data_IF_022194440369
#
_entry.id   IF_022194440369
#
_cell.length_a   1.000
_cell.length_b   1.000
_cell.length_c   1.000
_cell.angle_alpha   90.00
_cell.angle_beta   90.00
_cell.angle_gamma   90.00
#
_symmetry.space_group_name_H-M   'P 1'
#
loop_
_entity.id
_entity.type
_entity.pdbx_description
1 polymer ?
#
# COMPACT_ATOMS: atom_id res chain seq x y z
N UNK A 1 -12.46 -15.06 17.49
CA UNK A 1 -13.74 -14.31 17.10
C UNK A 1 -13.92 -13.61 16.51
N UNK A 2 -14.12 -13.80 14.57
CA UNK A 2 -14.37 -12.70 13.83
C UNK A 2 -14.60 -11.43 14.85
N UNK A 3 -13.72 -10.10 14.76
CA UNK A 3 -14.52 -8.86 14.41
C UNK A 3 -15.55 -8.69 13.64
N UNK A 4 -17.08 -8.38 13.82
CA UNK A 4 -17.66 -7.71 12.81
C UNK A 4 -17.13 -5.99 12.39
N UNK A 5 -16.31 -6.12 11.63
CA UNK A 5 -15.47 -4.91 11.14
C UNK A 5 -16.85 -4.18 10.30
N UNK A 6 -17.17 -4.56 9.42
CA UNK A 6 -18.26 -3.74 8.25
C UNK A 6 -19.45 -3.57 9.67
N UNK A 7 -20.27 -3.67 10.08
CA UNK A 7 -21.29 -3.50 11.08
C UNK A 7 -20.77 -2.11 12.08
N UNK A 8 -19.30 -2.43 12.61
CA UNK A 8 -18.61 -1.14 13.50
C UNK A 8 -18.30 -0.27 12.52
N UNK A 9 -18.42 -0.64 11.34
CA UNK A 9 -17.55 0.66 10.31
C UNK A 9 -18.99 1.43 9.90
N UNK A 10 -20.11 0.77 9.63
CA UNK A 10 -21.15 1.34 9.56
C UNK A 10 -21.43 2.61 10.29
N UNK A 11 -21.94 1.86 11.69
CA UNK A 11 -22.18 2.41 12.80
C UNK A 11 -21.05 3.68 12.98
N UNK A 12 -19.77 3.83 12.65
CA UNK A 12 -18.75 4.73 12.77
C UNK A 12 -19.42 5.90 11.75
N UNK A 13 -19.33 5.44 10.54
CA UNK A 13 -20.06 6.41 9.61
C UNK A 13 -21.34 7.08 9.92
N UNK A 14 -22.25 6.42 10.60
CA UNK A 14 -23.27 7.05 11.15
C UNK A 14 -23.23 8.02 12.49
N UNK A 15 -21.72 8.16 12.99
CA UNK A 15 -21.67 8.70 14.21
C UNK A 15 -21.89 8.12 15.18
N UNK A 16 -21.87 6.69 15.34
CA UNK A 16 -23.69 6.03 16.56
C UNK A 16 -22.00 5.33 17.01
N UNK A 17 -20.44 6.18 17.68
CA UNK A 17 -19.91 5.44 18.35
C UNK A 17 -19.61 4.52 19.55
N UNK A 18 -20.68 4.66 20.86
CA UNK A 18 -21.07 4.12 21.68
C UNK A 18 -21.36 2.84 21.52
N UNK A 19 -22.55 2.58 20.56
CA UNK A 19 -22.77 1.09 20.20
C UNK A 19 -21.39 0.46 18.97
N UNK A 20 -21.47 1.33 18.55
CA UNK A 20 -19.90 0.79 18.03
C UNK A 20 -18.95 -0.09 18.48
N UNK A 21 -18.79 0.65 20.29
CA UNK A 21 -17.89 -0.13 20.98
C UNK A 21 -18.55 -1.07 21.66
N UNK A 22 -19.82 -1.02 22.01
CA UNK A 22 -20.44 -2.29 22.42
C UNK A 22 -20.53 -3.29 21.81
N UNK A 23 -20.20 -3.15 20.45
CA UNK A 23 -20.22 -4.17 19.33
C UNK A 23 -18.97 -4.69 19.27
N UNK A 24 -17.93 -3.73 19.62
CA UNK A 24 -16.31 -4.49 19.55
C UNK A 24 -15.88 -5.08 20.58
N UNK A 25 -16.77 -4.69 21.54
CA UNK A 25 -16.25 -5.52 23.01
C UNK A 25 -16.72 -6.84 23.48
N UNK A 26 -17.99 -6.76 22.55
CA UNK A 26 -18.73 -7.69 22.73
C UNK A 26 -18.01 -8.98 21.64
N UNK A 27 -17.20 -8.59 20.75
CA UNK A 27 -16.51 -9.24 20.10
C UNK A 27 -15.09 -9.60 20.67
N UNK A 28 -14.26 -8.57 21.06
CA UNK A 28 -12.67 -8.58 21.47
C UNK A 28 -12.44 -8.91 23.39
N UNK A 29 -14.03 -8.39 23.85
CA UNK A 29 -13.46 -8.69 25.53
C UNK A 29 -12.66 -7.62 26.27
N UNK A 30 -12.94 -6.58 25.32
CA UNK A 30 -11.45 -5.48 25.59
C UNK A 30 -11.54 -5.14 27.05
N UNK A 31 -10.32 -4.24 27.80
CA UNK A 31 -10.52 -3.45 28.71
C UNK A 31 -11.11 -1.75 27.94
N UNK A 32 -11.45 -0.91 29.27
CA UNK A 32 -11.89 0.31 28.53
C UNK A 32 -11.34 0.99 27.97
N UNK A 33 -9.65 0.98 28.18
CA UNK A 33 -8.44 2.22 27.69
C UNK A 33 -8.75 1.50 26.46
N UNK A 34 -8.20 0.29 26.46
CA UNK A 34 -7.98 -0.33 24.90
C UNK A 34 -9.16 -0.15 23.91
N UNK A 35 -10.10 -0.40 24.06
CA UNK A 35 -11.50 -0.35 23.39
C UNK A 35 -11.56 1.26 22.62
N UNK A 36 -11.57 2.13 23.92
CA UNK A 36 -11.44 3.55 23.70
C UNK A 36 -10.65 3.76 22.68
N UNK A 37 -9.32 3.87 22.68
CA UNK A 37 -8.31 3.90 21.98
C UNK A 37 -8.38 3.02 20.24
N UNK A 38 -8.35 1.56 20.41
CA UNK A 38 -9.36 1.11 18.81
C UNK A 38 -10.63 1.23 18.57
N UNK A 39 -11.32 2.29 18.93
CA UNK A 39 -13.04 2.56 18.45
C UNK A 39 -12.33 4.18 17.89
N UNK A 40 -11.63 4.64 18.83
CA UNK A 40 -10.87 5.99 17.99
C UNK A 40 -10.04 5.82 16.54
N UNK A 41 -9.36 4.91 16.84
CA UNK A 41 -8.49 4.26 15.55
C UNK A 41 -9.31 3.53 14.55
N UNK A 42 -10.46 3.10 14.29
CA UNK A 42 -11.71 2.69 13.46
C UNK A 42 -12.16 3.92 12.74
N UNK A 43 -12.72 4.98 13.76
CA UNK A 43 -13.27 6.38 13.05
C UNK A 43 -12.21 6.99 12.73
N UNK A 44 -11.48 7.26 12.87
CA UNK A 44 -10.30 7.98 12.08
C UNK A 44 -10.63 7.14 10.59
N UNK A 45 -10.18 5.95 11.07
CA UNK A 45 -9.87 4.86 9.38
C UNK A 45 -11.43 5.41 8.35
N UNK A 46 -12.13 4.74 9.35
CA UNK A 46 -13.28 5.17 7.73
C UNK A 46 -13.75 6.89 7.46
N UNK A 47 -13.76 7.07 8.58
CA UNK A 47 -13.68 9.03 8.07
C UNK A 47 -12.73 9.34 6.71
N UNK A 48 -11.24 9.02 6.86
CA UNK A 48 -10.11 9.09 6.16
C UNK A 48 -11.10 8.56 4.68
N UNK A 49 -11.24 7.19 4.49
CA UNK A 49 -11.70 6.26 3.82
C UNK A 49 -13.06 7.05 3.14
N UNK A 50 -13.87 7.49 4.25
CA UNK A 50 -15.39 8.07 3.51
C UNK A 50 -14.72 9.60 2.57
N UNK A 51 -13.86 10.54 3.63
CA UNK A 51 -13.89 11.66 2.45
C UNK A 51 -13.05 11.71 1.15
N UNK A 52 -12.10 10.29 1.15
CA UNK A 52 -11.29 10.44 0.31
C UNK A 52 -12.20 9.92 -0.82
N UNK A 53 -13.25 9.18 -0.62
CA UNK A 53 -14.32 8.94 -1.92
C UNK A 53 -15.12 9.66 -2.63
N UNK A 54 -15.37 11.07 -1.54
CA UNK A 54 -16.16 12.24 -1.82
C UNK A 54 -15.57 12.90 -2.84
N UNK A 55 -14.27 12.88 -2.80
CA UNK A 55 -13.62 13.98 -4.32
C UNK A 55 -13.78 12.86 -5.19
N UNK A 56 -14.97 13.74 -6.98
CA UNK A 56 -14.99 13.10 -7.93
C UNK A 56 -13.81 13.47 -9.01
N UNK A 57 -14.56 13.22 -10.19
CA UNK A 57 -13.30 13.63 -11.00
C UNK A 57 -13.73 15.52 -11.93
N UNK A 58 -14.62 16.12 -11.40
CA UNK A 58 -15.25 17.66 -11.34
C UNK A 58 -13.94 18.38 -11.41
N UNK A 59 -12.85 18.27 -10.45
CA UNK A 59 -12.03 18.89 -10.20
C UNK A 59 -10.66 18.45 -10.87
N UNK A 60 -11.03 17.01 -11.64
CA UNK A 60 -9.71 16.84 -12.52
C UNK A 60 -9.49 18.03 -13.68
N UNK A 61 -8.63 17.78 -14.37
CA UNK A 61 -8.09 18.62 -15.29
C UNK A 61 -8.24 17.16 -16.50
N UNK A 62 -7.78 16.11 -15.45
CA UNK A 62 -7.88 14.98 -16.77
C UNK A 62 -9.13 13.89 -16.76
N UNK A 63 -9.95 14.37 -15.83
CA UNK A 63 -11.29 13.13 -15.83
C UNK A 63 -11.13 12.09 -14.65
N UNK A 64 -10.43 12.21 -13.91
CA UNK A 64 -9.87 11.19 -13.17
C UNK A 64 -9.84 11.41 -11.64
N UNK A 65 -10.50 10.58 -10.53
CA UNK A 65 -10.67 11.07 -9.09
C UNK A 65 -8.82 10.73 -8.49
N UNK A 66 -8.84 11.51 -7.44
CA UNK A 66 -7.64 11.61 -6.53
C UNK A 66 -7.36 10.31 -6.45
N UNK A 67 -7.66 9.15 -6.27
CA UNK A 67 -7.66 7.21 -6.10
C UNK A 67 -7.36 7.52 -7.17
N UNK A 68 -8.41 7.08 -8.37
CA UNK A 68 -7.79 6.67 -9.56
C UNK A 68 -6.12 7.86 -10.17
N UNK A 69 -5.75 8.66 -9.84
CA UNK A 69 -4.99 9.20 -10.07
C UNK A 69 -3.69 8.90 -9.48
N UNK A 70 -4.07 8.31 -8.06
CA UNK A 70 -2.61 7.74 -7.07
C UNK A 70 -2.76 5.95 -7.85
N UNK A 71 -3.61 5.48 -8.13
CA UNK A 71 -3.88 4.02 -9.11
C UNK A 71 -2.54 4.28 -10.11
N UNK A 72 -3.56 4.98 -11.32
CA UNK A 72 -2.36 5.52 -12.42
C UNK A 72 -0.95 5.63 -12.15
N UNK A 73 -0.48 6.35 -10.57
CA UNK A 73 0.82 6.79 -10.44
C UNK A 73 1.54 5.57 -9.92
N UNK A 74 0.93 4.83 -9.43
CA UNK A 74 1.47 3.43 -8.79
C UNK A 74 1.53 2.42 -10.39
N UNK A 75 1.09 2.40 -11.34
CA UNK A 75 0.93 1.72 -12.78
C UNK A 75 2.58 2.21 -13.90
N UNK A 76 2.47 3.18 -13.63
CA UNK A 76 2.87 4.06 -14.34
C UNK A 76 3.78 4.82 -14.46
N UNK A 77 4.32 5.59 -13.08
CA UNK A 77 5.33 6.59 -12.48
C UNK A 77 4.47 7.79 -13.39
N UNK A 78 5.44 8.50 -14.22
CA UNK A 78 5.18 9.70 -14.34
C UNK A 78 4.43 9.49 -15.48
N UNK A 79 3.16 10.60 -15.76
CA UNK A 79 2.50 10.98 -16.63
C UNK A 79 3.16 10.87 -18.47
N UNK A 80 2.66 9.28 -19.23
CA UNK A 80 2.94 9.07 -20.34
C UNK A 80 4.28 8.12 -20.41
N UNK A 81 5.10 7.39 -19.12
CA UNK A 81 5.78 6.31 -18.84
C UNK A 81 4.62 5.41 -19.17
N UNK A 82 4.96 4.43 -19.79
CA UNK A 82 4.32 3.11 -20.09
C UNK A 82 4.37 2.30 -19.01
N UNK A 83 3.13 1.61 -18.59
CA UNK A 83 2.32 0.84 -17.57
C UNK A 83 3.36 -0.07 -16.89
N UNK A 84 4.02 -0.40 -16.28
CA UNK A 84 5.42 -1.33 -15.80
C UNK A 84 5.34 -1.48 -14.41
N UNK A 85 6.63 -2.98 -14.15
CA UNK A 85 6.25 -3.13 -13.05
C UNK A 85 6.79 -1.88 -11.58
N UNK A 86 6.47 -1.69 -10.77
CA UNK A 86 6.91 -1.05 -9.62
C UNK A 86 7.73 -1.68 -8.50
N UNK A 87 9.02 -1.38 -8.50
CA UNK A 87 10.44 -2.35 -8.15
C UNK A 87 10.78 -1.25 -7.30
N UNK A 88 10.59 -0.39 -6.58
CA UNK A 88 11.55 0.30 -5.94
C UNK A 88 11.04 1.14 -4.80
N UNK A 89 11.50 1.61 -3.38
CA UNK A 89 10.51 2.22 -2.71
C UNK A 89 10.75 3.98 -3.18
N UNK A 90 9.06 4.58 -3.10
CA UNK A 90 9.55 5.68 -3.73
C UNK A 90 8.61 6.52 -2.30
N UNK A 91 9.33 8.04 -2.59
CA UNK A 91 9.13 8.77 -1.31
C UNK A 91 7.42 8.86 -1.61
N UNK A 92 6.25 9.45 -0.56
CA UNK A 92 5.44 10.17 -0.62
C UNK A 92 4.93 10.96 -1.47
N UNK A 93 5.60 11.94 -1.05
CA UNK A 93 5.97 13.52 -1.95
C UNK A 93 5.90 13.14 -3.31
N UNK A 94 6.85 12.06 -3.98
CA UNK A 94 7.21 11.69 -4.94
C UNK A 94 5.90 11.31 -5.88
N UNK A 95 5.14 10.22 -5.03
CA UNK A 95 3.69 9.54 -5.33
C UNK A 95 2.60 10.45 -5.73
N UNK A 96 2.58 11.42 -4.38
CA UNK A 96 1.52 12.47 -4.75
C UNK A 96 2.16 13.58 -5.92
N UNK A 97 3.41 13.71 -6.29
CA UNK A 97 3.45 14.46 -7.04
C UNK A 97 3.27 13.49 -8.80
N UNK A 98 3.26 12.30 -8.68
CA UNK A 98 2.94 11.46 -10.24
C UNK A 98 1.46 11.64 -10.43
N UNK A 99 0.69 11.31 -9.24
CA UNK A 99 -0.54 11.51 -8.79
C UNK A 99 -0.81 12.75 -9.39
N UNK A 100 0.04 13.78 -9.38
CA UNK A 100 -0.76 15.26 -9.66
C UNK A 100 -0.73 15.24 -11.12
N UNK A 101 0.01 14.41 -11.87
CA UNK A 101 0.26 14.40 -13.40
C UNK A 101 -0.43 13.77 -13.89
N UNK A 102 -1.51 12.80 -13.24
CA UNK A 102 -2.59 12.43 -13.64
C UNK A 102 -4.17 12.87 -13.05
N UNK A 103 -3.86 13.99 -12.41
CA UNK A 103 -5.19 14.11 -11.93
C UNK A 103 -4.93 16.04 -12.10
N UNK A 104 -4.26 16.54 -11.68
CA UNK A 104 -4.30 18.08 -11.99
C UNK A 104 -5.31 19.18 -11.72
N UNK A 105 -5.53 18.23 -10.17
CA UNK A 105 -6.37 19.78 -8.99
C UNK A 105 -5.59 19.58 -7.96
N UNK A 106 -6.65 19.96 -7.10
CA UNK A 106 -5.66 20.21 -5.81
C UNK A 106 -5.22 19.22 -5.35
N UNK A 107 -3.69 19.16 -4.64
CA UNK A 107 -2.87 18.46 -4.10
C UNK A 107 -3.42 17.97 -2.86
N UNK A 108 -4.30 18.39 -1.87
CA UNK A 108 -4.67 18.01 -0.80
C UNK A 108 -5.71 17.40 -0.74
N UNK A 109 -6.39 16.82 -2.06
CA UNK A 109 -6.93 16.06 -2.73
C UNK A 109 -6.18 14.53 -2.45
N UNK A 110 -5.05 14.75 -3.34
CA UNK A 110 -4.35 13.50 -3.53
C UNK A 110 -3.58 12.84 -1.73
N UNK A 111 -3.41 14.14 -1.53
CA UNK A 111 -2.94 13.71 -0.02
C UNK A 111 -3.88 13.13 0.72
N UNK A 112 -4.83 13.00 0.71
CA UNK A 112 -6.19 12.65 1.94
C UNK A 112 -6.44 11.17 0.73
N UNK A 113 -6.32 11.26 -0.62
CA UNK A 113 -6.90 9.73 -1.28
C UNK A 113 -5.16 9.03 -1.21
N UNK A 114 -4.17 9.68 -1.04
CA UNK A 114 -2.47 8.86 -0.16
C UNK A 114 -3.00 8.16 0.76
N UNK A 115 -3.36 8.97 1.82
CA UNK A 115 -4.04 8.09 3.12
C UNK A 115 -4.54 6.95 3.70
N UNK A 116 -6.06 6.93 2.88
CA UNK A 116 -6.94 6.40 2.68
C UNK A 116 -6.32 4.96 1.64
N UNK A 117 -5.63 5.25 0.66
CA UNK A 117 -5.27 3.75 -0.04
C UNK A 117 -4.17 3.03 0.77
N UNK A 118 -2.95 4.12 1.53
CA UNK A 118 -2.31 3.59 2.57
C UNK A 118 -3.24 2.62 3.66
N UNK A 119 -3.89 3.13 3.95
CA UNK A 119 -5.28 2.77 4.62
C UNK A 119 -5.77 1.47 4.52
N UNK A 120 -6.14 1.69 3.36
CA UNK A 120 -6.71 0.31 2.30
C UNK A 120 -4.99 -1.21 1.61
N UNK A 121 -4.15 -0.56 2.32
CA UNK A 121 -3.08 -1.69 1.65
C UNK A 121 -2.65 -1.36 0.44
N UNK A 122 -2.87 -0.23 -0.59
CA UNK A 122 -2.46 -0.42 -1.72
C UNK A 122 -1.36 0.59 -1.77
N UNK A 123 -0.87 1.37 -0.73
CA UNK A 123 0.38 1.40 -0.58
C UNK A 123 0.99 1.31 0.95
N UNK A 124 2.08 0.78 1.10
CA UNK A 124 2.68 0.15 2.58
C UNK A 124 4.16 0.72 2.87
N UNK A 125 4.12 1.36 3.68
CA UNK A 125 5.18 1.63 4.50
C UNK A 125 6.68 0.42 4.57
N UNK A 126 7.55 0.89 3.77
CA UNK A 126 9.05 -0.16 3.80
C UNK A 126 9.34 0.70 5.32
N UNK A 127 9.87 -0.61 6.29
CA UNK A 127 9.97 -0.39 7.68
C UNK A 127 10.62 0.61 8.01
N UNK A 128 9.97 1.52 9.08
CA UNK A 128 10.41 2.50 9.40
C UNK A 128 12.32 1.89 10.10
N UNK A 129 12.88 3.12 9.28
CA UNK A 129 14.54 2.64 9.74
C UNK A 129 15.46 2.34 8.73
N UNK A 130 14.73 2.00 7.66
CA UNK A 130 15.60 1.81 5.92
C UNK A 130 16.24 3.22 5.00
N UNK A 131 15.20 3.82 5.40
CA UNK A 131 14.91 5.15 4.42
C UNK A 131 14.77 6.50 5.55
N UNK A 132 15.59 7.38 5.50
CA UNK A 132 15.57 9.10 5.66
C UNK A 132 15.06 9.69 4.29
N UNK A 133 14.04 9.70 3.52
CA UNK A 133 13.08 9.99 4.09
C UNK A 133 11.96 8.71 3.75
N UNK A 134 10.65 8.55 4.50
CA UNK A 134 9.69 7.14 4.72
C UNK A 134 9.29 7.08 2.92
N UNK A 135 9.72 6.04 2.87
CA UNK A 135 9.21 5.49 1.61
C UNK A 135 8.13 4.33 1.17
N UNK A 136 7.35 3.98 0.06
CA UNK A 136 6.33 3.21 -0.19
C UNK A 136 6.56 2.30 -1.28
N UNK A 137 5.81 1.31 -1.08
CA UNK A 137 5.38 0.40 -2.00
C UNK A 137 4.24 0.26 -2.53
N UNK A 138 4.05 -0.27 -4.07
CA UNK A 138 2.43 -0.87 -4.34
C UNK A 138 2.26 -1.91 -4.00
N UNK A 139 1.46 -2.53 -3.36
CA UNK A 139 0.51 -3.95 -3.10
C UNK A 139 0.48 -4.29 -4.92
N UNK A 140 0.85 -5.27 -5.11
CA UNK A 140 0.43 -6.22 -6.46
C UNK A 140 -0.90 -6.79 -6.23
N UNK A 141 -1.88 -6.13 -5.71
CA UNK A 141 -3.55 -6.81 -5.46
C UNK A 141 -3.92 -6.01 -6.80
N UNK A 142 -4.89 -6.94 -7.81
CA UNK A 142 -5.23 -6.05 -8.64
C UNK A 142 -6.62 -5.57 -8.31
N UNK A 143 -6.98 -5.91 -7.43
CA UNK A 143 -8.54 -5.41 -6.70
C UNK A 143 -8.99 -3.92 -6.83
N UNK A 144 -7.31 -3.25 -6.35
CA UNK A 144 -7.06 -1.84 -6.99
C UNK A 144 -7.09 -1.21 -8.11
N UNK A 145 -7.38 -1.99 -8.89
CA UNK A 145 -7.23 -1.74 -10.21
C UNK A 145 -8.74 -1.46 -10.77
N UNK A 146 -9.64 -2.34 -10.27
CA UNK A 146 -10.72 -1.71 -10.67
C UNK A 146 -11.36 -0.59 -10.34
N UNK A 147 -10.70 0.17 -9.82
CA UNK A 147 -11.24 1.92 -9.70
C UNK A 147 -10.71 2.26 -10.74
N UNK A 148 -10.00 1.92 -11.56
CA UNK A 148 -9.23 2.26 -13.11
C UNK A 148 -10.61 2.17 -14.43
N UNK A 149 -11.08 3.42 -15.03
CA UNK A 149 -11.36 2.94 -16.33
C UNK A 149 -10.97 1.81 -17.13
N UNK A 150 -11.33 1.12 -17.62
CA UNK A 150 -10.51 0.22 -18.75
C UNK A 150 -9.46 -1.18 -17.80
N UNK A 151 -9.80 -1.34 -16.57
CA UNK A 151 -9.26 -1.85 -15.96
C UNK A 151 -8.41 -3.44 -16.31
N UNK A 152 -9.39 -4.07 -16.84
CA UNK A 152 -9.29 -5.63 -17.21
C UNK A 152 -7.70 -5.46 -18.34
N UNK A 153 -7.04 -4.73 -18.85
CA UNK A 153 -6.09 -4.90 -19.39
C UNK A 153 -4.41 -4.61 -18.47
N UNK A 154 -5.18 -4.06 -17.58
CA UNK A 154 -4.17 -3.85 -16.22
C UNK A 154 -4.20 -5.06 -15.04
N UNK A 155 -5.46 -5.19 -15.26
CA UNK A 155 -5.33 -6.60 -14.57
C UNK A 155 -4.63 -7.74 -15.02
N UNK A 156 -4.35 -7.89 -16.22
CA UNK A 156 -4.00 -9.27 -16.80
C UNK A 156 -1.92 -9.02 -16.69
N UNK A 157 -1.91 -8.00 -17.05
CA UNK A 157 -0.32 -7.45 -16.81
C UNK A 157 0.03 -7.55 -15.11
N UNK A 158 -1.04 -7.16 -14.20
CA UNK A 158 -0.10 -7.45 -12.92
C UNK A 158 -0.73 -9.12 -12.41
N UNK A 159 -1.79 -9.89 -12.93
CA UNK A 159 -1.92 -10.68 -12.54
C UNK A 159 -0.76 -11.68 -13.23
N UNK A 160 0.07 -11.74 -14.44
CA UNK A 160 0.96 -12.09 -15.14
C UNK A 160 1.92 -12.07 -14.56
N UNK A 161 2.18 -10.56 -13.35
CA UNK A 161 3.59 -10.94 -12.62
C UNK A 161 3.16 -11.37 -11.48
N UNK A 162 2.28 -11.73 -10.60
CA UNK A 162 1.04 -12.22 -9.73
C UNK A 162 1.62 -13.72 -9.67
N UNK A 163 1.73 -14.56 -11.24
CA UNK A 163 1.42 -15.72 -11.45
C UNK A 163 3.39 -15.76 -11.30
N UNK A 164 4.25 -15.24 -11.88
CA UNK A 164 5.43 -15.27 -11.90
C UNK A 164 6.29 -14.99 -10.31
N UNK A 165 6.17 -14.53 -9.67
CA UNK A 165 6.26 -14.40 -8.31
C UNK A 165 5.96 -15.26 -7.14
N UNK A 166 4.42 -15.56 -7.37
CA UNK A 166 3.88 -16.40 -6.29
C UNK A 166 4.15 -18.19 -6.37
N UNK A 167 4.71 -18.25 -7.82
CA UNK A 167 5.10 -19.32 -7.78
C UNK A 167 6.83 -19.66 -6.75
N UNK A 168 7.44 -18.32 -6.92
CA UNK A 168 9.13 -18.44 -6.62
C UNK A 168 9.17 -18.02 -5.07
N UNK A 169 8.29 -17.15 -4.65
CA UNK A 169 8.64 -16.80 -3.16
C UNK A 169 6.81 -16.73 -2.18
N UNK A 170 5.49 -17.40 -3.08
CA UNK A 170 4.83 -17.01 -2.27
C UNK A 170 4.55 -15.94 -2.02
N UNK A 171 2.91 -15.76 -1.63
CA UNK A 171 2.34 -14.66 -1.99
C UNK A 171 2.57 -13.17 -0.94
N UNK A 172 3.84 -13.41 0.14
CA UNK A 172 3.86 -12.20 0.72
C UNK A 172 4.57 -11.08 0.18
N UNK A 173 5.36 -11.19 -1.29
CA UNK A 173 5.90 -10.37 -2.00
C UNK A 173 5.03 -8.91 -2.77
N UNK A 174 3.90 -9.64 -2.64
CA UNK A 174 2.67 -8.73 -3.23
C UNK A 174 2.53 -7.78 -2.38
N UNK A 175 2.99 -7.80 -0.63
CA UNK A 175 2.76 -6.86 0.47
C UNK A 175 3.99 -6.56 1.00
N UNK A 176 5.35 -7.20 0.41
CA UNK A 176 6.68 -6.46 0.88
C UNK A 176 7.39 -5.85 -0.54
N UNK A 177 6.89 -5.75 -1.35
CA UNK A 177 7.44 -5.57 -2.86
C UNK A 177 8.61 -6.04 -3.52
N UNK A 178 8.88 -6.10 -4.88
CA UNK A 178 9.87 -6.51 -5.53
C UNK A 178 10.97 -5.39 -5.20
N UNK A 179 12.23 -5.53 -5.13
CA UNK A 179 13.63 -4.80 -5.64
C UNK A 179 14.60 -5.16 -6.35
N UNK A 180 15.35 -4.33 -7.31
CA UNK A 180 16.50 -4.78 -7.98
C UNK A 180 17.31 -5.03 -6.73
N UNK A 181 17.84 -6.07 -6.08
CA UNK A 181 18.19 -6.11 -4.52
C UNK A 181 18.37 -7.39 -4.00
N UNK A 182 18.50 -8.47 -5.25
CA UNK A 182 18.81 -9.61 -4.77
C UNK A 182 20.14 -9.99 -5.60
N UNK A 183 20.61 -8.91 -5.73
CA UNK A 183 21.98 -8.30 -7.06
C UNK A 183 21.30 -8.83 -8.19
N UNK A 184 21.81 -7.85 -8.64
CA UNK A 184 22.66 -6.64 -9.29
C UNK A 184 22.68 -5.69 -10.59
N UNK A 185 24.08 -5.00 -10.27
CA UNK A 185 24.28 -4.32 -11.60
C UNK A 185 24.65 -5.92 -12.42
N UNK A 186 23.69 -6.59 -12.89
CA UNK A 186 23.64 -7.59 -14.18
C UNK A 186 23.40 -6.88 -15.43
N UNK A 187 23.35 -7.42 -16.17
CA UNK A 187 22.72 -7.27 -17.63
C UNK A 187 21.17 -7.01 -17.67
N UNK A 188 20.80 -6.84 -18.44
CA UNK A 188 18.84 -6.63 -18.18
C UNK A 188 18.14 -7.76 -18.04
N UNK A 189 18.65 -8.81 -17.27
CA UNK A 189 18.37 -9.99 -16.98
C UNK A 189 18.69 -10.17 -15.46
N UNK A 190 18.72 -9.75 -14.39
CA UNK A 190 19.06 -9.94 -13.20
C UNK A 190 17.68 -10.07 -12.40
N UNK A 191 17.52 -10.86 -11.50
CA UNK A 191 16.00 -11.76 -10.83
C UNK A 191 15.70 -10.73 -9.71
N UNK A 192 14.40 -9.96 -10.19
CA UNK A 192 13.88 -9.25 -9.07
C UNK A 192 13.23 -9.93 -7.73
N UNK A 193 13.38 -9.85 -6.73
CA UNK A 193 12.73 -10.37 -5.48
C UNK A 193 12.23 -9.72 -3.95
N UNK A 194 11.41 -10.57 -3.10
CA UNK A 194 11.30 -9.92 -1.88
C UNK A 194 12.33 -8.77 -1.80
N UNK A 195 11.65 -6.77 -1.26
CA UNK A 195 12.32 -6.60 -0.68
C UNK A 195 12.55 -6.77 0.55
N UNK A 196 14.30 -6.47 1.08
CA UNK A 196 14.34 -7.42 2.61
C UNK A 196 14.40 -5.79 3.35
N UNK A 197 14.42 -5.07 2.86
CA UNK A 197 14.21 -3.48 3.61
C UNK A 197 15.82 -3.30 4.07
N UNK A 198 16.08 -2.77 5.85
CA UNK A 198 17.44 -2.31 5.78
C UNK A 198 18.75 -3.95 6.10
N UNK A 199 18.18 -4.95 6.18
CA UNK A 199 19.02 -5.83 5.61
C UNK A 199 19.25 -6.25 4.10
N UNK A 200 19.56 -5.17 3.46
CA UNK A 200 19.55 -5.62 2.09
C UNK A 200 20.87 -4.66 2.16
N UNK A 201 22.24 -5.53 1.82
CA UNK A 201 23.63 -4.42 1.89
C UNK A 201 23.41 -3.94 0.64
N UNK A 202 22.73 -3.37 -0.57
CA UNK A 202 22.21 -2.52 -0.94
C UNK A 202 22.64 -1.06 -0.54
N UNK A 203 22.17 -1.04 0.59
CA UNK A 203 21.44 0.25 1.94
C UNK A 203 22.76 0.43 2.81
N UNK A 204 23.82 -0.86 2.45
CA UNK A 204 25.01 -0.43 3.88
C UNK A 204 25.95 0.19 3.12
N UNK A 205 26.30 1.64 3.60
CA UNK A 205 27.55 2.33 3.02
C UNK A 205 29.03 1.03 2.88
N UNK A 206 29.36 1.16 1.88
CA UNK A 206 30.58 0.64 0.86
C UNK A 206 30.71 -0.80 1.26
N UNK A 207 30.08 -1.28 0.67
CA UNK A 207 29.90 -3.21 0.08
C UNK A 207 29.36 -3.16 -1.65
N UNK A 208 30.48 -3.44 -2.21
CA UNK A 208 29.87 -3.65 -3.53
C UNK A 208 29.20 -4.55 -4.38
N UNK A 209 28.87 -5.67 -3.02
CA UNK A 209 28.37 -6.75 -3.97
C UNK A 209 27.33 -8.12 -2.63
N UNK A 210 26.07 -8.20 -3.58
CA UNK A 210 25.15 -9.23 -2.61
C UNK A 210 25.50 -10.46 -2.36
N UNK A 211 24.93 -10.76 -0.71
CA UNK A 211 25.48 -11.93 -0.32
C UNK A 211 23.66 -12.22 -0.66
N UNK A 212 23.47 -12.92 -1.96
CA UNK A 212 22.43 -13.85 -2.64
C UNK A 212 22.32 -14.88 -1.50
N UNK A 213 22.85 -15.47 -0.53
CA UNK A 213 22.69 -16.47 0.41
C UNK A 213 21.87 -16.09 1.50
N UNK A 214 21.02 -15.16 2.02
CA UNK A 214 20.82 -14.65 2.80
C UNK A 214 18.84 -14.94 2.33
N UNK A 215 18.74 -16.05 3.39
CA UNK A 215 17.26 -16.93 2.95
C UNK A 215 16.13 -15.88 3.54
N UNK A 216 15.28 -16.03 3.07
CA UNK A 216 14.02 -14.89 3.38
C UNK A 216 13.77 -14.98 4.29
N UNK A 217 13.87 -13.33 5.42
CA UNK A 217 13.60 -13.90 6.99
C UNK A 217 12.01 -13.57 7.34
N UNK A 218 11.59 -14.86 7.29
CA UNK A 218 10.14 -15.49 7.89
C UNK A 218 9.88 -14.48 9.23
N UNK A 219 10.93 -13.83 10.13
CA UNK A 219 10.58 -13.44 11.18
C UNK A 219 9.39 -11.88 10.93
N UNK A 220 10.30 -11.33 9.49
CA UNK A 220 9.54 -9.79 9.14
C UNK A 220 7.84 -10.54 8.78
N UNK A 221 7.66 -11.94 8.71
CA UNK A 221 5.82 -11.92 8.55
C UNK A 221 5.32 -12.38 9.84
N UNK A 222 6.41 -12.38 11.01
CA UNK A 222 5.61 -12.82 12.49
C UNK A 222 4.95 -11.66 12.86
N UNK A 223 5.25 -9.96 12.83
CA UNK A 223 4.57 -8.80 12.91
C UNK A 223 3.48 -8.86 12.55
N UNK A 224 2.82 -9.85 12.08
CA UNK A 224 1.23 -9.55 10.81
C UNK A 224 0.33 -10.50 11.91
N UNK A 225 0.74 -11.68 12.36
CA UNK A 225 -0.10 -12.80 12.92
C UNK A 225 -0.34 -12.47 14.19
N UNK A 226 1.22 -12.19 14.74
CA UNK A 226 0.84 -12.10 16.96
C UNK A 226 1.19 -10.59 17.29
N UNK A 227 0.96 -9.54 16.41
CA UNK A 227 1.05 -8.76 18.00
C UNK A 227 0.09 -8.71 18.40
N UNK A 228 0.48 -8.62 19.49
CA UNK A 228 -1.10 -8.65 20.89
C UNK A 228 -1.80 -7.85 20.62
#
# INVERSE_FOLDING_TARGET
>A
MEKNLPAIHDLLLKNRVAEAAELYNKSAHMNPEALELEIKQERDFVHVLSESKQFGAEESKYGTTPRQALIWAALSGWRGDDPGPWIFPVAREDLIAWGGSHYGGPTAHLKLAFAALELEGLFFEVHPGTFAPVVYYCCFDPDFLGELPDSDKYCELWESLGDEYDDEYGDAWRRTGICAGQGRQGPSDAPWGPCLGPLCYWFQDGKESCNHGLSFNRSVLRTGKDAP
#
